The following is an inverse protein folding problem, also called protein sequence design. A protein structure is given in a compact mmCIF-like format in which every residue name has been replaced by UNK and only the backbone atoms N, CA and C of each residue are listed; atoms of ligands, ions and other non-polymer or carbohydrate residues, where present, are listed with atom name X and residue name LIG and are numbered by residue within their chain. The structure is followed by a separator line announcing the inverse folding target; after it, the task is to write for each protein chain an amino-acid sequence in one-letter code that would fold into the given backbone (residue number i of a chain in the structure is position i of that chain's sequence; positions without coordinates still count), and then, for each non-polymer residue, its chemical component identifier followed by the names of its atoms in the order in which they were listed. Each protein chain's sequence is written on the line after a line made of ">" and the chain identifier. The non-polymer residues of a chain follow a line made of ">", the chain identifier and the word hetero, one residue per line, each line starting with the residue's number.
data_IF_054991292543
#
_entry.id   IF_054991292543
#
_cell.length_a   1.000
_cell.length_b   1.000
_cell.length_c   1.000
_cell.angle_alpha   90.00
_cell.angle_beta   90.00
_cell.angle_gamma   90.00
#
_symmetry.space_group_name_H-M   'P 1'
#
loop_
_entity.id
_entity.type
_entity.pdbx_description
1 polymer ?
#
# COMPACT_ATOMS: atom_id res chain seq x y z
N UNK A 1 -59.80 25.72 25.59
CA UNK A 1 -59.05 25.70 24.69
C UNK A 1 -58.63 24.38 24.68
N UNK A 2 -58.85 23.31 23.38
CA UNK A 2 -58.10 21.59 24.03
C UNK A 2 -56.89 21.73 23.32
N UNK A 3 -55.66 21.42 24.67
CA UNK A 3 -54.17 21.31 24.41
C UNK A 3 -53.80 20.53 22.90
N UNK A 4 -54.82 19.77 22.63
CA UNK A 4 -54.21 18.37 21.64
C UNK A 4 -53.11 18.32 20.57
N UNK A 5 -53.47 19.17 20.15
CA UNK A 5 -52.46 20.14 19.00
C UNK A 5 -51.01 20.58 19.08
N UNK A 6 -50.89 20.85 20.56
CA UNK A 6 -49.62 20.85 21.19
C UNK A 6 -48.68 19.86 21.48
N UNK A 7 -49.51 18.69 22.04
CA UNK A 7 -48.90 17.02 22.16
C UNK A 7 -48.92 16.43 20.98
N UNK A 8 -49.36 17.09 19.39
CA UNK A 8 -48.92 16.29 18.71
C UNK A 8 -48.05 16.71 17.74
N UNK A 9 -47.40 18.44 18.33
CA UNK A 9 -46.37 18.81 17.74
C UNK A 9 -45.16 18.40 18.74
N UNK A 10 -45.28 18.14 19.91
CA UNK A 10 -44.26 17.65 20.62
C UNK A 10 -43.97 16.20 20.48
N UNK A 11 -44.97 15.42 19.98
CA UNK A 11 -44.75 14.05 19.53
C UNK A 11 -43.81 14.03 17.89
N UNK A 12 -44.20 14.81 17.41
CA UNK A 12 -43.73 14.86 15.98
C UNK A 12 -42.21 15.48 16.52
N UNK A 13 -41.89 16.12 16.97
CA UNK A 13 -40.60 16.53 17.37
C UNK A 13 -40.00 15.81 18.26
N UNK A 14 -40.33 15.26 19.06
CA UNK A 14 -39.62 13.64 19.51
C UNK A 14 -39.65 12.70 18.63
N UNK A 15 -40.72 12.26 17.83
CA UNK A 15 -40.08 11.53 16.78
C UNK A 15 -38.81 11.79 15.84
N UNK A 16 -38.88 13.06 15.13
CA UNK A 16 -38.06 13.45 14.33
C UNK A 16 -36.42 13.92 14.95
N UNK A 17 -36.32 14.14 16.24
CA UNK A 17 -35.14 13.60 17.39
C UNK A 17 -34.72 12.14 17.70
N UNK A 18 -35.84 11.59 17.75
CA UNK A 18 -35.60 9.89 17.96
C UNK A 18 -34.95 9.17 16.51
N UNK A 19 -35.74 10.01 15.34
CA UNK A 19 -35.02 9.22 14.08
C UNK A 19 -33.86 9.74 13.92
N UNK A 20 -33.59 11.28 14.31
CA UNK A 20 -32.19 11.64 14.07
C UNK A 20 -30.98 11.43 15.11
N UNK A 21 -31.06 10.66 16.01
CA UNK A 21 -29.91 10.30 17.14
C UNK A 21 -30.41 8.45 16.85
N UNK A 22 -31.22 8.12 16.56
CA UNK A 22 -31.13 6.41 16.00
C UNK A 22 -30.25 6.27 14.43
N UNK A 23 -30.71 6.68 13.42
CA UNK A 23 -29.94 6.62 12.34
C UNK A 23 -28.56 6.48 12.54
N UNK A 24 -27.62 7.47 13.14
CA UNK A 24 -26.42 7.22 13.29
C UNK A 24 -25.86 6.14 14.02
N UNK A 25 -27.21 5.64 14.96
CA UNK A 25 -26.43 4.58 15.84
C UNK A 25 -27.03 3.21 14.99
N UNK A 26 -27.69 3.06 13.73
CA UNK A 26 -28.16 1.93 12.97
C UNK A 26 -27.03 2.06 11.68
N UNK A 27 -26.42 2.89 10.90
CA UNK A 27 -25.32 2.87 10.41
C UNK A 27 -24.40 1.70 10.47
N UNK A 28 -24.58 0.54 10.13
CA UNK A 28 -23.28 -0.77 10.03
C UNK A 28 -22.55 0.14 8.77
N UNK A 29 -21.12 0.26 9.90
CA UNK A 29 -19.90 0.53 8.71
C UNK A 29 -19.71 -0.52 7.33
N UNK A 30 -19.61 -0.08 6.84
CA UNK A 30 -19.54 -0.57 5.27
C UNK A 30 -18.05 -1.47 5.36
N UNK A 31 -18.57 -2.81 4.96
CA UNK A 31 -17.21 -3.63 5.67
C UNK A 31 -15.54 -3.40 4.46
N UNK A 32 -14.83 -3.20 4.57
CA UNK A 32 -13.50 -3.53 3.51
C UNK A 32 -13.69 -4.67 2.35
N UNK A 33 -13.50 -4.35 1.34
CA UNK A 33 -13.52 -5.05 0.42
C UNK A 33 -12.24 -6.33 0.37
N UNK A 34 -10.90 -5.24 0.22
CA UNK A 34 -9.93 -5.97 0.14
C UNK A 34 -8.95 -5.92 1.60
N UNK A 35 -9.04 -4.83 1.89
CA UNK A 35 -8.04 -4.67 2.69
C UNK A 35 -8.12 -5.15 4.49
N UNK A 36 -6.99 -5.51 4.60
CA UNK A 36 -6.55 -6.26 6.26
C UNK A 36 -5.89 -5.16 7.28
N UNK A 37 -6.51 -4.11 7.95
CA UNK A 37 -6.08 -3.96 8.91
C UNK A 37 -5.46 -4.26 9.87
N UNK A 38 -4.48 -3.96 10.70
CA UNK A 38 -3.35 -4.78 11.45
C UNK A 38 -4.47 -3.96 12.79
N UNK A 39 -4.39 -4.96 14.16
CA UNK A 39 -5.04 -4.37 15.46
C UNK A 39 -4.22 -3.18 16.00
N UNK A 40 -3.14 -3.16 15.67
CA UNK A 40 -2.38 -2.03 16.19
C UNK A 40 -1.26 -1.25 15.11
N UNK A 41 -1.29 -0.23 15.04
CA UNK A 41 -0.27 0.38 14.13
C UNK A 41 1.18 0.14 14.06
N UNK A 42 2.25 0.52 13.45
CA UNK A 42 3.51 -0.65 13.42
C UNK A 42 4.53 0.92 12.76
N UNK A 43 5.17 2.00 13.98
CA UNK A 43 5.83 2.93 12.87
C UNK A 43 6.87 2.24 12.01
N UNK A 44 7.08 2.77 10.83
CA UNK A 44 8.27 2.21 10.07
C UNK A 44 9.68 1.82 10.95
N UNK A 45 10.55 1.37 10.75
CA UNK A 45 11.75 1.30 11.22
C UNK A 45 12.26 2.75 10.59
N UNK A 46 13.92 2.77 11.02
CA UNK A 46 15.04 3.18 10.05
C UNK A 46 15.15 2.30 9.06
N UNK A 47 15.01 3.23 7.67
CA UNK A 47 15.13 2.73 6.41
C UNK A 47 16.27 3.51 5.63
N UNK A 48 16.42 2.86 4.33
CA UNK A 48 17.47 3.24 3.35
C UNK A 48 17.17 2.48 2.12
N UNK A 49 16.35 3.00 1.08
CA UNK A 49 16.36 3.01 0.07
C UNK A 49 17.22 4.09 -1.11
N UNK A 50 17.59 3.28 -2.37
CA UNK A 50 17.93 4.18 -2.92
C UNK A 50 16.61 4.37 -4.32
N UNK A 51 16.56 5.58 -4.60
CA UNK A 51 15.59 5.99 -5.39
C UNK A 51 16.11 5.89 -7.23
N UNK A 52 17.28 6.95 -7.35
CA UNK A 52 18.15 6.59 -8.24
C UNK A 52 19.14 7.10 -7.79
N UNK A 53 19.95 8.37 -8.65
CA UNK A 53 21.88 8.75 -8.55
C UNK A 53 20.95 10.29 -7.45
N UNK A 54 19.63 10.43 -7.31
CA UNK A 54 19.03 11.74 -6.75
C UNK A 54 19.28 11.60 -5.24
N UNK A 55 19.64 10.58 -4.72
CA UNK A 55 19.01 10.22 -3.07
C UNK A 55 18.31 9.28 -2.28
N UNK A 56 18.85 10.08 -1.03
CA UNK A 56 18.17 8.20 -0.36
C UNK A 56 16.53 8.29 -0.26
N UNK A 57 16.08 7.23 -0.13
CA UNK A 57 14.63 7.48 0.73
C UNK A 57 14.27 6.65 1.63
N UNK A 58 13.96 7.50 2.87
CA UNK A 58 14.02 7.32 4.57
C UNK A 58 12.52 6.85 4.41
N UNK A 59 12.41 6.82 5.89
CA UNK A 59 10.70 7.17 6.89
C UNK A 59 10.53 8.04 6.58
N UNK A 60 10.99 9.35 6.37
CA UNK A 60 10.18 11.13 6.60
C UNK A 60 9.97 10.80 5.19
N UNK A 61 10.29 10.14 3.85
CA UNK A 61 9.89 10.23 2.94
C UNK A 61 8.33 9.89 2.57
N UNK A 62 8.02 8.75 3.51
CA UNK A 62 6.50 8.32 3.49
C UNK A 62 5.49 9.48 4.55
N UNK A 63 5.88 10.52 5.28
CA UNK A 63 5.50 11.69 5.64
C UNK A 63 4.13 12.10 4.68
N UNK A 64 3.26 12.47 5.50
CA UNK A 64 2.16 13.44 4.87
C UNK A 64 1.53 12.51 3.17
N UNK A 65 1.83 11.62 3.19
CA UNK A 65 1.13 10.38 2.11
C UNK A 65 0.71 9.56 2.59
N UNK A 66 -0.76 9.03 1.96
CA UNK A 66 -1.06 7.39 1.79
C UNK A 66 -0.10 6.48 1.02
N UNK A 67 0.71 5.59 1.41
CA UNK A 67 1.44 5.18 1.07
C UNK A 67 0.98 3.76 0.63
N UNK A 68 0.75 3.42 -0.73
CA UNK A 68 0.39 2.00 -0.80
C UNK A 68 1.87 1.28 -1.88
N UNK A 69 2.79 0.32 -1.25
CA UNK A 69 3.97 -0.34 -0.80
C UNK A 69 3.75 -1.73 -1.77
N UNK A 70 4.54 -1.95 -2.45
CA UNK A 70 4.51 -2.80 -3.32
C UNK A 70 5.70 -3.34 -4.20
N UNK A 71 6.04 -4.48 -3.06
CA UNK A 71 7.60 -5.36 -3.84
C UNK A 71 7.14 -6.54 -4.86
N UNK A 72 8.44 -6.40 -5.81
CA UNK A 72 8.43 -6.56 -7.01
C UNK A 72 9.65 -6.75 -7.74
N UNK A 73 9.91 -7.16 -8.78
CA UNK A 73 11.09 -7.21 -9.71
C UNK A 73 10.88 -7.00 -11.16
N UNK A 74 11.28 -6.44 -12.09
CA UNK A 74 11.21 -5.72 -13.14
C UNK A 74 11.27 -6.68 -14.41
N UNK A 75 12.41 -7.94 -13.74
CA UNK A 75 11.86 -9.30 -15.19
C UNK A 75 10.69 -10.17 -15.00
N UNK A 76 9.98 -9.47 -13.61
CA UNK A 76 8.35 -10.51 -13.90
C UNK A 76 7.76 -10.48 -14.85
N UNK A 77 7.36 -12.42 -14.83
CA UNK A 77 6.99 -11.73 -16.69
C UNK A 77 5.51 -11.33 -16.78
N UNK A 78 4.54 -11.72 -15.63
CA UNK A 78 3.27 -11.44 -15.29
C UNK A 78 2.66 -10.92 -14.49
N UNK A 79 2.98 -11.29 -13.36
CA UNK A 79 2.32 -10.81 -11.89
C UNK A 79 2.70 -8.86 -11.65
N UNK A 80 4.23 -8.79 -11.47
CA UNK A 80 3.95 -7.31 -11.48
C UNK A 80 3.81 -6.69 -12.28
N UNK A 81 3.58 -6.50 -13.29
CA UNK A 81 2.93 -5.74 -14.44
C UNK A 81 1.73 -5.16 -14.44
N UNK A 82 0.83 -6.58 -14.03
CA UNK A 82 -0.61 -6.55 -14.28
C UNK A 82 -1.15 -5.75 -12.87
N UNK A 83 -0.27 -6.09 -11.88
CA UNK A 83 -0.19 -5.22 -10.17
C UNK A 83 0.15 -3.91 -10.36
N UNK A 84 1.37 -3.66 -10.75
CA UNK A 84 1.58 -1.88 -11.01
C UNK A 84 0.42 -1.12 -12.23
N UNK A 85 -0.31 -1.85 -13.16
CA UNK A 85 -1.12 -1.01 -14.12
C UNK A 85 -2.55 -0.98 -12.95
N UNK A 86 -2.88 -1.96 -12.23
CA UNK A 86 -3.67 -1.70 -11.05
C UNK A 86 -3.50 -0.35 -10.26
N UNK A 87 -2.24 -0.60 -9.72
CA UNK A 87 -1.76 0.66 -8.59
C UNK A 87 -2.02 1.81 -9.58
N UNK A 88 -1.48 2.00 -10.37
CA UNK A 88 -1.43 3.46 -11.48
C UNK A 88 -2.83 3.79 -11.87
N UNK A 89 -3.74 3.05 -12.15
CA UNK A 89 -5.29 3.16 -12.47
C UNK A 89 -5.70 3.46 -10.94
N UNK A 90 -5.18 3.22 -9.77
CA UNK A 90 -6.16 3.61 -8.22
C UNK A 90 -5.30 5.07 -8.36
N UNK A 91 -3.84 5.18 -8.56
CA UNK A 91 -3.33 6.62 -8.63
C UNK A 91 -4.18 7.99 -9.51
N UNK A 92 -4.70 7.14 -10.63
CA UNK A 92 -5.74 7.98 -11.47
C UNK A 92 -7.28 8.50 -10.53
N UNK A 93 -7.49 7.39 -9.81
CA UNK A 93 -8.78 7.39 -9.19
C UNK A 93 -8.72 8.32 -8.27
N UNK A 94 -7.79 8.54 -7.31
CA UNK A 94 -7.72 9.26 -6.47
C UNK A 94 -7.02 10.98 -6.89
N UNK A 95 -6.46 10.93 -8.31
CA UNK A 95 -6.87 12.24 -8.36
C UNK A 95 -7.71 12.74 -9.09
N UNK A 96 -8.91 12.09 -9.16
CA UNK A 96 -10.45 12.68 -9.92
C UNK A 96 -10.84 12.84 -8.79
N UNK A 97 -10.59 12.25 -7.19
CA UNK A 97 -11.92 12.47 -6.49
C UNK A 97 -11.53 13.65 -5.55
N UNK A 98 -10.28 14.29 -5.56
CA UNK A 98 -10.35 16.05 -4.57
C UNK A 98 -10.33 15.70 -2.77
N UNK A 99 -10.53 14.52 -2.64
CA UNK A 99 -11.79 14.22 -1.24
C UNK A 99 -10.43 14.31 -0.07
N UNK A 100 -8.66 13.82 -0.13
CA UNK A 100 -8.04 13.39 0.55
C UNK A 100 -7.04 14.51 1.10
N UNK A 101 -6.98 14.72 2.84
CA UNK A 101 -6.36 15.91 3.40
C UNK A 101 -5.16 15.46 3.08
N UNK A 102 -4.49 14.29 2.28
CA UNK A 102 -3.01 13.95 2.05
C UNK A 102 -3.11 13.22 0.84
N UNK A 103 -1.96 13.31 0.04
CA UNK A 103 -2.07 13.07 -1.28
C UNK A 103 -1.92 11.22 -1.15
N UNK A 104 -2.27 10.58 -2.39
CA UNK A 104 -1.64 8.65 -2.23
C UNK A 104 -0.79 8.71 -3.08
N UNK A 105 0.74 7.70 -2.31
CA UNK A 105 1.87 7.64 -3.14
C UNK A 105 2.17 6.35 -3.37
N UNK A 106 2.15 5.67 -4.31
CA UNK A 106 2.71 3.90 -4.93
C UNK A 106 4.13 3.75 -5.08
N UNK A 107 4.86 3.26 -4.09
CA UNK A 107 6.12 2.83 -3.87
C UNK A 107 6.25 1.36 -4.34
N UNK A 108 6.81 1.40 -5.17
CA UNK A 108 7.45 -0.17 -5.89
C UNK A 108 8.89 -0.18 -5.58
N UNK A 109 9.13 -1.21 -4.28
CA UNK A 109 10.29 -2.00 -3.74
C UNK A 109 10.87 -3.22 -4.70
N UNK A 110 12.26 -2.89 -5.75
CA UNK A 110 12.48 -4.18 -5.78
C UNK A 110 13.30 -4.82 -5.18
N UNK A 111 13.03 -5.98 -5.11
CA UNK A 111 13.83 -7.77 -4.61
C UNK A 111 15.19 -8.08 -5.39
N UNK A 112 15.60 -7.20 -6.25
CA UNK A 112 16.35 -8.10 -7.34
C UNK A 112 17.27 -7.07 -7.34
N UNK A 113 18.07 -6.48 -6.82
CA UNK A 113 19.24 -5.08 -7.28
C UNK A 113 20.12 -5.77 -7.83
N UNK A 114 20.39 -6.95 -8.08
CA UNK A 114 21.32 -7.86 -9.06
C UNK A 114 21.40 -7.19 -10.35
N UNK A 115 20.03 -7.27 -10.79
CA UNK A 115 19.36 -6.85 -12.27
C UNK A 115 18.69 -6.07 -12.37
N UNK A 116 18.15 -5.31 -11.48
CA UNK A 116 17.26 -3.77 -10.86
C UNK A 116 17.97 -2.65 -10.98
N UNK A 117 18.75 -2.06 -11.78
CA UNK A 117 19.38 -1.15 -11.44
C UNK A 117 18.26 0.23 -11.21
N UNK A 118 18.75 1.36 -10.21
CA UNK A 118 17.53 2.31 -10.20
C UNK A 118 17.35 3.08 -11.18
N UNK A 119 17.80 3.16 -12.44
CA UNK A 119 17.16 3.86 -13.85
C UNK A 119 16.37 2.53 -14.17
N UNK A 120 16.67 1.63 -14.36
CA UNK A 120 15.97 0.46 -14.63
C UNK A 120 14.44 0.31 -14.21
N UNK A 121 14.81 0.34 -13.06
CA UNK A 121 13.12 0.54 -12.15
C UNK A 121 12.35 1.99 -12.64
N UNK A 122 13.06 3.09 -12.66
CA UNK A 122 11.94 4.09 -12.52
C UNK A 122 11.54 4.37 -14.13
N UNK A 123 12.57 3.54 -15.01
CA UNK A 123 12.03 3.39 -16.33
C UNK A 123 10.79 2.44 -16.54
N UNK A 124 10.61 1.24 -15.56
CA UNK A 124 10.08 0.35 -15.44
C UNK A 124 8.82 1.02 -14.94
N UNK A 125 8.52 1.50 -13.85
CA UNK A 125 7.37 1.85 -12.97
C UNK A 125 6.72 3.28 -13.67
N UNK A 126 7.79 3.68 -14.23
CA UNK A 126 6.99 5.60 -15.22
C UNK A 126 6.34 4.47 -16.55
N UNK A 127 6.72 3.18 -16.81
CA UNK A 127 5.67 2.65 -17.95
C UNK A 127 4.20 3.08 -17.50
N UNK A 128 3.71 2.31 -16.27
CA UNK A 128 2.72 2.44 -15.45
C UNK A 128 2.11 3.51 -15.39
N UNK A 129 3.28 4.34 -14.87
CA UNK A 129 2.65 5.53 -14.44
C UNK A 129 3.39 6.48 -13.84
N UNK A 130 3.65 7.92 -14.08
CA UNK A 130 4.73 8.77 -13.69
C UNK A 130 4.89 9.05 -12.15
N UNK A 131 3.94 9.12 -11.88
CA UNK A 131 3.95 8.91 -10.15
C UNK A 131 4.14 7.89 -9.11
N UNK A 132 4.42 6.99 -9.98
CA UNK A 132 4.97 5.28 -8.90
C UNK A 132 6.31 5.84 -8.90
N UNK A 133 6.99 5.35 -7.86
CA UNK A 133 8.13 6.06 -6.92
C UNK A 133 8.76 4.30 -7.12
N UNK A 134 10.17 4.66 -7.76
CA UNK A 134 10.35 2.84 -8.04
C UNK A 134 11.93 3.09 -6.95
N UNK A 135 12.23 1.76 -6.48
CA UNK A 135 13.22 2.00 -4.99
C UNK A 135 13.55 0.53 -5.24
N UNK A 136 14.98 0.75 -5.00
CA UNK A 136 15.89 -0.40 -4.52
C UNK A 136 16.90 -0.37 -3.45
N UNK A 137 17.61 -1.44 -2.98
CA UNK A 137 18.78 -0.92 -2.06
C UNK A 137 19.47 -2.46 -1.72
N UNK A 138 20.73 -2.35 -0.89
CA UNK A 138 21.38 -3.58 -0.97
C UNK A 138 20.35 -4.75 -0.20
N UNK A 139 20.88 -6.01 -0.66
CA UNK A 139 20.28 -7.10 0.25
C UNK A 139 20.55 -7.20 1.45
N UNK A 140 20.94 -6.61 2.25
CA UNK A 140 20.33 -6.62 3.96
C UNK A 140 19.57 -5.59 4.26
N UNK A 141 19.72 -4.41 3.80
CA UNK A 141 18.41 -3.19 3.79
C UNK A 141 17.17 -4.00 3.38
N UNK A 142 17.03 -4.22 2.07
CA UNK A 142 16.05 -4.95 1.34
C UNK A 142 15.31 -6.19 2.36
N UNK A 143 15.57 -7.12 3.04
CA UNK A 143 15.14 -7.64 3.61
C UNK A 143 14.83 -7.42 5.14
N UNK A 144 15.81 -6.50 5.57
CA UNK A 144 15.48 -6.11 7.03
C UNK A 144 13.42 -5.07 6.58
N UNK A 145 13.76 -4.87 5.27
CA UNK A 145 12.35 -3.81 4.98
C UNK A 145 11.28 -4.59 4.64
N UNK A 146 11.36 -5.86 4.07
CA UNK A 146 10.34 -7.04 3.32
C UNK A 146 9.68 -7.31 4.65
N UNK A 147 11.19 -8.01 5.28
CA UNK A 147 10.46 -8.73 6.84
C UNK A 147 9.77 -7.61 8.16
N UNK A 148 10.08 -6.59 8.15
CA UNK A 148 9.24 -5.67 8.94
C UNK A 148 8.22 -5.46 8.15
N UNK A 149 7.37 -5.62 7.18
CA UNK A 149 5.99 -5.68 6.22
C UNK A 149 5.22 -7.31 6.09
N UNK A 150 5.78 -8.13 6.97
CA UNK A 150 6.18 -9.76 6.68
C UNK A 150 5.67 -9.88 5.11
N UNK A 151 6.90 -9.30 3.77
CA UNK A 151 6.82 -9.93 2.81
C UNK A 151 8.36 -11.00 2.84
N UNK A 152 8.16 -12.13 3.21
CA UNK A 152 9.35 -13.04 2.76
C UNK A 152 9.48 -12.97 1.43
N UNK A 153 10.87 -13.21 1.09
CA UNK A 153 10.87 -13.44 -0.31
C UNK A 153 12.29 -14.52 -0.33
N UNK A 154 12.01 -14.97 -1.84
CA UNK A 154 13.86 -15.72 -1.72
C UNK A 154 13.53 -15.60 -3.46
N UNK A 155 15.04 -16.34 -3.94
CA UNK A 155 15.25 -16.33 -5.41
C UNK A 155 15.46 -17.76 -5.49
N UNK A 156 15.15 -18.11 -6.83
CA UNK A 156 15.14 -19.18 -7.46
C UNK A 156 16.34 -19.30 -8.26
N UNK A 157 17.27 -19.76 -8.33
CA UNK A 157 18.49 -19.72 -9.56
C UNK A 157 18.76 -21.43 -10.23
N UNK A 158 19.60 -21.18 -11.38
CA UNK A 158 19.95 -22.20 -11.77
C UNK A 158 21.90 -22.24 -11.68
N UNK A 159 22.32 -23.29 -11.54
CA UNK A 159 23.62 -23.32 -11.04
C UNK A 159 24.37 -24.66 -11.91
N UNK A 160 25.13 -24.77 -13.28
CA UNK A 160 25.53 -25.66 -13.62
C UNK A 160 24.16 -27.00 -14.01
N UNK A 161 23.20 -26.70 -14.34
CA UNK A 161 22.13 -27.59 -14.11
C UNK A 161 20.98 -28.05 -12.90
N UNK A 162 21.93 -27.25 -11.66
CA UNK A 162 21.45 -27.66 -10.24
C UNK A 162 20.52 -26.77 -9.71
N UNK A 163 18.95 -26.48 -9.15
CA UNK A 163 18.24 -25.86 -9.02
C UNK A 163 19.37 -25.41 -7.33
N UNK A 164 19.25 -23.79 -7.19
CA UNK A 164 19.68 -23.20 -5.86
C UNK A 164 18.61 -22.37 -5.34
N UNK A 165 18.13 -22.93 -4.32
CA UNK A 165 17.35 -21.84 -3.11
C UNK A 165 18.02 -20.43 -2.41
N UNK A 166 18.22 -19.43 -2.97
CA UNK A 166 18.89 -18.29 -2.49
C UNK A 166 17.86 -17.26 -1.46
N UNK A 167 18.19 -17.23 -0.11
CA UNK A 167 17.54 -16.78 1.18
C UNK A 167 17.76 -15.24 0.75
N UNK A 168 16.61 -14.60 0.75
CA UNK A 168 16.23 -13.26 1.14
C UNK A 168 17.83 -12.80 1.81
N UNK A 169 18.06 -11.48 1.42
CA UNK A 169 19.21 -10.86 2.58
C UNK A 169 20.50 -11.45 1.79
N UNK A 170 20.70 -12.73 0.98
CA UNK A 170 22.05 -13.11 0.76
C UNK A 170 22.42 -12.75 -1.34
N UNK A 171 24.10 -12.74 -1.71
CA UNK A 171 23.98 -11.69 -2.46
C UNK A 171 23.92 -13.03 -3.80
N UNK A 172 23.41 -12.48 -4.85
CA UNK A 172 23.23 -13.64 -6.11
C UNK A 172 24.68 -14.17 -6.13
N UNK A 173 24.89 -15.60 -5.93
CA UNK A 173 26.62 -16.14 -6.46
C UNK A 173 26.87 -16.46 -7.49
N UNK A 174 28.19 -16.25 -7.82
CA UNK A 174 28.59 -15.83 -9.24
C UNK A 174 28.40 -17.18 -10.02
N UNK A 175 28.47 -16.65 -11.25
CA UNK A 175 28.13 -18.11 -12.55
C UNK A 175 26.56 -18.86 -12.15
N UNK A 176 25.59 -17.97 -11.49
CA UNK A 176 24.74 -18.68 -11.96
C UNK A 176 23.61 -18.02 -13.12
N UNK A 177 22.60 -18.57 -13.41
CA UNK A 177 21.63 -18.51 -14.62
C UNK A 177 21.01 -17.03 -14.46
N UNK A 178 21.20 -15.70 -15.75
CA UNK A 178 20.82 -14.61 -15.40
C UNK A 178 19.10 -14.99 -15.09
N UNK A 179 18.29 -15.77 -15.83
CA UNK A 179 17.33 -16.20 -15.05
C UNK A 179 16.22 -16.76 -14.32
N UNK A 180 16.55 -16.46 -13.08
CA UNK A 180 16.48 -16.79 -12.59
C UNK A 180 15.20 -15.84 -11.76
N UNK A 181 13.87 -16.73 -10.93
CA UNK A 181 12.68 -16.23 -10.34
C UNK A 181 12.75 -15.69 -9.29
N UNK A 182 12.45 -14.87 -8.92
CA UNK A 182 12.15 -13.90 -7.33
C UNK A 182 10.49 -14.11 -6.88
N UNK A 183 10.70 -15.23 -5.77
CA UNK A 183 9.26 -15.44 -5.03
C UNK A 183 8.93 -14.71 -3.91
N UNK A 184 7.88 -13.73 -3.75
CA UNK A 184 7.40 -13.04 -2.70
C UNK A 184 6.08 -13.16 -2.49
N UNK A 185 5.94 -12.02 -1.45
CA UNK A 185 4.20 -11.91 -1.00
C UNK A 185 3.78 -11.03 -2.23
N UNK A 186 2.11 -11.88 -2.19
CA UNK A 186 1.70 -10.55 -3.42
C UNK A 186 0.78 -9.34 -2.65
N UNK A 187 1.37 -9.33 -1.35
CA UNK A 187 0.35 -8.17 -1.10
C UNK A 187 0.54 -6.76 -1.22
N UNK A 188 -0.25 -5.43 -1.06
CA UNK A 188 0.17 -4.36 -1.32
C UNK A 188 0.24 -3.71 -0.22
N UNK A 189 1.03 -3.50 0.67
CA UNK A 189 0.80 -2.81 2.08
C UNK A 189 0.72 -1.31 2.60
N UNK A 190 0.14 -0.81 3.22
CA UNK A 190 -0.45 0.59 3.43
C UNK A 190 0.40 1.11 4.42
N UNK A 191 0.95 2.26 4.43
CA UNK A 191 0.89 3.19 5.28
C UNK A 191 0.46 4.87 5.05
N UNK A 192 0.08 4.92 6.83
CA UNK A 192 -0.64 6.18 6.61
C UNK A 192 0.31 7.53 6.77
N UNK A 193 -0.15 8.54 6.66
CA UNK A 193 1.05 9.74 6.87
C UNK A 193 1.41 10.44 7.52
N UNK A 194 1.72 9.33 8.96
CA UNK A 194 2.45 9.39 10.21
C UNK A 194 3.50 8.21 9.95
N UNK A 195 3.34 8.08 8.58
CA UNK A 195 4.83 7.03 8.47
C UNK A 195 4.89 6.06 9.32
N UNK A 196 3.23 5.34 9.62
CA UNK A 196 2.72 3.92 9.92
C UNK A 196 2.52 2.82 9.62
N UNK A 197 2.55 1.31 9.39
CA UNK A 197 2.01 0.20 8.76
C UNK A 197 1.04 0.09 9.31
N UNK A 198 -0.62 0.45 8.57
CA UNK A 198 -1.34 0.23 9.58
C UNK A 198 -2.28 -1.06 9.00
N UNK A 199 -1.58 -1.56 7.66
CA UNK A 199 -2.32 -2.80 6.22
C UNK A 199 -2.08 -3.30 5.83
N UNK A 200 -2.78 -3.73 4.96
CA UNK A 200 -2.55 -4.32 3.24
C UNK A 200 -3.86 -5.07 2.77
N UNK A 201 -3.74 -4.58 1.42
CA UNK A 201 -4.80 -5.20 0.66
C UNK A 201 -3.95 -6.80 0.60
N UNK A 202 -4.75 -7.74 0.18
CA UNK A 202 -4.74 -8.61 -0.16
C UNK A 202 -5.10 -9.46 -1.49
N UNK A 203 -4.51 -9.87 -2.47
CA UNK A 203 -5.04 -10.40 -3.54
C UNK A 203 -5.94 -11.37 -3.49
N UNK A 204 -6.77 -11.59 -4.89
CA UNK A 204 -6.98 -10.73 -5.90
C UNK A 204 -7.01 -9.37 -5.94
N UNK A 205 -6.87 -8.08 -6.55
CA UNK A 205 -6.69 -6.72 -6.52
C UNK A 205 -7.81 -6.35 -7.41
N UNK A 206 -8.36 -5.57 -6.74
CA UNK A 206 -8.75 -4.99 -8.43
C UNK A 206 -9.02 -3.54 -7.63
N UNK A 207 -8.60 -2.36 -8.62
CA UNK A 207 -8.16 -0.72 -8.10
C UNK A 207 -9.26 -0.19 -7.71
N UNK A 208 -10.58 -0.07 -8.20
CA UNK A 208 -11.88 0.35 -7.55
C UNK A 208 -12.35 0.05 -5.96
N UNK A 209 -12.26 -1.45 -5.47
CA UNK A 209 -11.72 -1.76 -4.20
C UNK A 209 -11.68 -1.32 -3.70
N UNK A 210 -9.66 -1.57 -4.31
CA UNK A 210 -8.73 -1.04 -2.96
C UNK A 210 -9.27 0.84 -2.88
N UNK A 211 -9.24 1.45 -4.19
CA UNK A 211 -9.58 3.03 -3.99
C UNK A 211 -10.91 2.96 -2.59
N UNK A 212 -11.92 2.36 -3.00
CA UNK A 212 -12.99 2.31 -1.83
C UNK A 212 -12.63 2.15 -0.49
N UNK A 213 -11.55 0.90 -0.51
CA UNK A 213 -11.44 0.99 0.80
C UNK A 213 -10.59 1.53 1.65
N UNK A 214 -9.57 2.39 0.70
CA UNK A 214 -8.94 3.23 1.19
C UNK A 214 -9.04 5.08 1.37
N UNK A 215 -10.38 4.74 0.42
CA UNK A 215 -11.33 6.60 1.04
C UNK A 215 -12.23 6.03 2.87
N UNK A 216 -12.74 5.16 2.55
CA UNK A 216 -12.92 4.17 4.26
C UNK A 216 -12.44 4.33 5.36
N UNK A 217 -10.67 3.92 5.08
CA UNK A 217 -9.29 4.19 5.67
C UNK A 217 -9.51 5.72 6.56
N UNK A 218 -9.31 6.29 5.08
CA UNK A 218 -8.92 7.83 5.28
C UNK A 218 -10.18 8.88 5.81
N UNK A 219 -11.41 8.35 5.76
CA UNK A 219 -12.48 8.87 6.38
C UNK A 219 -12.33 9.09 7.55
N UNK A 220 -12.07 7.89 8.32
CA UNK A 220 -11.87 7.41 9.53
C UNK A 220 -10.28 7.81 10.54
N UNK A 221 -9.31 8.60 9.45
CA UNK A 221 -8.28 8.55 10.10
C UNK A 221 -8.34 10.49 10.88
N UNK A 222 -8.52 10.22 11.72
CA UNK A 222 -8.07 11.81 12.65
C UNK A 222 -6.28 11.84 12.44
N UNK A 223 -5.57 13.19 11.70
CA UNK A 223 -4.76 13.57 12.00
C UNK A 223 -4.35 13.76 13.43
N UNK A 224 -2.96 13.32 13.59
CA UNK A 224 -2.55 13.71 15.14
C UNK A 224 -2.63 14.94 15.06
N UNK A 225 -3.23 16.30 16.11
CA UNK A 225 -3.28 17.32 16.37
C UNK A 225 -1.57 17.66 16.64
N UNK A 226 -0.97 18.34 15.80
CA UNK A 226 0.65 18.63 16.36
C UNK A 226 0.44 19.52 17.66
#
# INVERSE_FOLDING_TARGET
>A
MNNKWAWLILAVIALAVGVKISLPLLATEAPLHSAQLLPATKALPEIRLEKDKTGIFTAENFKGHWNLIFFGFTNCPDFCPLELQKLGKLLQLSQQTQQANFPVQVIFISLDPERDSPEKINAYTGFFHPQIVGLSSSNPELVKVAHFFGSDYSRKATKAGALLNIPAGIDMPDNVDNNYQVDHSARIYIVNPESSYIGSFAPPHNAEHMWGDLQLIMSKHKPAVL
#
